data_IF_475196168762
#
_entry.id   IF_475196168762
#
_cell.length_a   1.000
_cell.length_b   1.000
_cell.length_c   1.000
_cell.angle_alpha   90.00
_cell.angle_beta   90.00
_cell.angle_gamma   90.00
#
_symmetry.space_group_name_H-M   'P 1'
#
loop_
_entity.id
_entity.type
_entity.pdbx_description
1 polymer ?
#
# COMPACT_ATOMS: atom_id res chain seq x y z
N UNK A 1 5.67 16.86 -10.82
CA UNK A 1 4.72 15.81 -9.50
C UNK A 1 5.29 15.49 -8.34
N UNK A 2 4.61 15.25 -7.61
CA UNK A 2 5.18 14.73 -6.29
C UNK A 2 3.74 14.36 -5.43
N UNK A 3 4.24 13.49 -4.35
CA UNK A 3 3.16 12.18 -3.98
C UNK A 3 3.00 11.51 -2.71
N UNK A 4 2.34 11.51 -2.12
CA UNK A 4 2.69 10.78 -0.33
C UNK A 4 1.76 9.63 -0.84
N UNK A 5 2.62 8.27 -0.29
CA UNK A 5 2.14 6.74 0.31
C UNK A 5 2.26 6.51 1.08
N UNK A 6 0.78 6.23 1.85
CA UNK A 6 0.61 5.87 3.31
C UNK A 6 0.59 4.41 3.38
N UNK A 7 0.44 3.50 4.07
CA UNK A 7 0.28 2.26 4.60
C UNK A 7 -0.40 2.50 5.82
N UNK A 8 -1.74 1.72 5.48
CA UNK A 8 -2.62 1.49 6.73
C UNK A 8 -2.30 1.49 8.13
N UNK A 9 -2.37 1.57 9.31
CA UNK A 9 -2.06 1.32 10.57
C UNK A 9 -2.00 0.29 10.62
N UNK A 10 -1.67 -0.36 12.09
CA UNK A 10 -1.89 -2.07 12.53
C UNK A 10 -3.02 -2.72 12.78
N UNK A 11 -3.97 -3.80 12.02
CA UNK A 11 -4.84 -4.49 12.30
C UNK A 11 -5.21 -5.36 13.42
N UNK A 12 -6.37 -5.22 13.49
CA UNK A 12 -6.87 -6.08 14.61
C UNK A 12 -6.62 -7.43 14.34
N UNK A 13 -6.04 -8.00 13.56
CA UNK A 13 -6.06 -9.36 12.95
C UNK A 13 -4.49 -9.38 13.51
N UNK A 14 -4.42 -10.79 14.12
CA UNK A 14 -3.24 -11.54 14.90
C UNK A 14 -2.17 -11.73 14.07
N UNK A 15 -1.14 -11.83 14.16
CA UNK A 15 0.35 -12.14 13.90
C UNK A 15 0.54 -13.29 13.38
N UNK A 16 1.21 -13.50 11.85
CA UNK A 16 1.10 -14.61 11.43
C UNK A 16 -0.27 -14.77 10.41
N UNK A 17 -1.15 -13.94 10.65
CA UNK A 17 -2.00 -14.67 9.40
C UNK A 17 -2.57 -13.74 8.38
N UNK A 18 -2.60 -14.78 7.60
CA UNK A 18 -2.45 -13.83 5.89
C UNK A 18 -4.44 -12.93 5.83
N UNK A 19 -4.12 -12.28 5.40
CA UNK A 19 -5.23 -11.27 5.65
C UNK A 19 -5.54 -10.63 3.98
N UNK A 20 -4.40 -10.83 3.18
CA UNK A 20 -4.60 -9.62 1.80
C UNK A 20 -5.55 -8.48 1.72
N UNK A 21 -7.12 -9.02 0.51
CA UNK A 21 -8.29 -8.24 0.84
C UNK A 21 -8.90 -8.58 1.79
N UNK A 22 -8.77 -9.28 2.71
CA UNK A 22 -9.80 -9.28 3.62
C UNK A 22 -10.01 -8.30 4.09
N UNK A 23 -11.00 -7.62 4.59
CA UNK A 23 -11.84 -6.31 5.23
C UNK A 23 -11.80 -6.36 6.94
N UNK A 24 -10.51 -6.43 7.37
CA UNK A 24 -9.86 -6.90 8.74
C UNK A 24 -10.19 -5.34 9.34
N UNK A 25 -10.03 -5.21 10.47
CA UNK A 25 -10.62 -4.24 11.42
C UNK A 25 -9.28 -3.64 12.10
N UNK A 26 -9.11 -2.33 11.73
CA UNK A 26 -7.71 -1.74 12.69
C UNK A 26 -7.95 -2.14 14.39
N UNK A 27 -6.62 -2.16 15.08
CA UNK A 27 -6.54 -2.37 16.23
C UNK A 27 -7.20 -0.98 17.14
N UNK A 28 -7.08 -1.20 18.48
CA UNK A 28 -7.44 -0.19 19.71
C UNK A 28 -6.18 1.07 19.91
N UNK A 29 -5.17 0.96 19.23
CA UNK A 29 -4.07 2.02 18.68
C UNK A 29 -4.26 3.04 17.93
N UNK A 30 -5.65 2.88 17.03
CA UNK A 30 -5.33 3.66 15.41
C UNK A 30 -5.42 4.84 15.94
N UNK A 31 -6.05 5.38 16.93
CA UNK A 31 -6.35 6.69 17.12
C UNK A 31 -4.92 7.13 17.30
N UNK A 32 -3.83 6.62 17.66
CA UNK A 32 -2.59 7.32 18.41
C UNK A 32 -1.86 6.93 16.93
N UNK A 33 -2.06 6.04 16.11
CA UNK A 33 -1.09 5.96 14.72
C UNK A 33 -1.66 7.03 13.88
N UNK A 34 -3.08 6.77 13.98
CA UNK A 34 -3.34 7.84 12.57
C UNK A 34 -3.16 9.62 13.23
N UNK A 35 -2.98 9.60 14.22
CA UNK A 35 -2.61 11.09 14.95
C UNK A 35 -1.33 11.12 14.34
N UNK A 36 -0.31 10.00 14.57
CA UNK A 36 1.14 10.40 14.21
C UNK A 36 1.08 10.55 12.23
N UNK A 37 0.36 9.35 11.69
CA UNK A 37 0.50 9.91 10.17
C UNK A 37 0.04 11.48 9.68
N UNK A 38 -1.41 11.84 10.42
CA UNK A 38 -1.72 13.21 10.39
C UNK A 38 -0.45 14.23 10.51
N UNK A 39 0.14 14.11 11.68
CA UNK A 39 1.68 15.11 12.15
C UNK A 39 2.34 15.36 11.16
N UNK A 40 2.77 13.93 10.75
CA UNK A 40 3.69 14.00 9.71
C UNK A 40 3.31 14.29 8.25
N UNK A 41 2.37 14.20 7.86
CA UNK A 41 1.84 14.93 6.87
C UNK A 41 1.58 16.74 7.10
N UNK A 42 1.32 17.20 8.05
CA UNK A 42 0.83 18.40 8.30
C UNK A 42 1.95 19.12 8.05
N UNK A 43 1.49 20.63 7.31
CA UNK A 43 2.31 21.59 6.85
C UNK A 43 3.07 21.30 5.41
N UNK A 44 2.94 19.65 4.89
CA UNK A 44 3.25 19.62 3.19
C UNK A 44 2.37 19.81 2.24
N UNK A 45 1.35 20.76 2.77
CA UNK A 45 0.21 21.69 1.53
C UNK A 45 -0.29 20.27 0.83
N UNK A 46 -0.14 19.28 1.29
CA UNK A 46 -1.00 17.97 0.43
C UNK A 46 -2.58 18.15 -0.24
N UNK A 47 -3.24 17.53 -1.07
CA UNK A 47 -4.35 17.91 -1.67
C UNK A 47 -5.51 16.50 -1.37
N UNK A 48 -5.51 16.29 -2.28
CA UNK A 48 -6.75 15.14 -2.72
C UNK A 48 -6.27 13.65 -2.18
N UNK A 49 -6.69 13.25 -1.39
CA UNK A 49 -6.83 12.00 -0.59
C UNK A 49 -7.45 10.41 -1.31
N UNK A 50 -6.96 9.91 -1.66
CA UNK A 50 -7.05 8.65 -2.45
C UNK A 50 -7.02 8.00 -1.80
N UNK A 51 -7.88 6.38 -1.45
CA UNK A 51 -8.09 5.36 -0.56
C UNK A 51 -8.51 3.72 -1.29
N UNK A 52 -7.43 2.98 -0.51
CA UNK A 52 -8.19 1.19 -1.17
C UNK A 52 -9.00 1.35 -0.48
N UNK A 53 -10.21 1.02 -0.80
CA UNK A 53 -11.35 0.63 -0.51
C UNK A 53 -11.64 -0.38 0.98
N UNK A 54 -10.64 -0.72 1.21
CA UNK A 54 -10.64 -1.73 2.45
C UNK A 54 -10.87 -1.07 3.70
N UNK A 55 -11.18 -1.12 4.95
CA UNK A 55 -11.67 -0.57 6.17
C UNK A 55 -10.80 -0.13 6.99
N UNK A 56 -9.91 -0.64 6.64
CA UNK A 56 -8.09 -0.09 7.48
C UNK A 56 -7.70 1.22 6.90
N UNK A 57 -7.23 1.24 5.36
CA UNK A 57 -7.12 2.41 4.49
C UNK A 57 -8.45 3.24 4.79
N UNK A 58 -9.62 3.10 4.61
CA UNK A 58 -10.52 4.26 4.53
C UNK A 58 -11.00 5.00 6.05
N UNK A 59 -10.33 4.35 7.09
CA UNK A 59 -10.86 4.98 8.34
C UNK A 59 -9.24 6.56 8.47
N UNK A 60 -8.00 5.61 7.83
CA UNK A 60 -7.06 6.42 8.42
C UNK A 60 -7.35 7.66 7.16
N UNK A 61 -7.87 7.80 5.85
CA UNK A 61 -8.18 8.13 5.13
C UNK A 61 -9.06 9.46 5.72
N UNK A 62 -10.06 9.05 5.92
CA UNK A 62 -10.91 9.76 7.03
C UNK A 62 -10.46 10.63 7.68
N UNK A 63 -8.67 10.23 8.84
CA UNK A 63 -8.25 11.10 9.54
C UNK A 63 -7.43 12.51 8.84
N UNK A 64 -7.53 12.69 7.77
CA UNK A 64 -6.92 13.34 6.47
C UNK A 64 -7.22 14.25 5.94
N UNK A 65 -8.71 13.63 5.39
CA UNK A 65 -9.73 14.87 4.43
C UNK A 65 -11.08 14.12 4.93
N UNK A 66 -12.07 15.13 4.70
CA UNK A 66 -13.72 14.99 5.37
C UNK A 66 -14.14 14.12 3.86
N UNK A 67 -13.32 14.66 2.59
CA UNK A 67 -13.74 14.20 1.28
C UNK A 67 -12.47 13.07 0.63
N UNK A 68 -12.36 11.84 0.71
CA UNK A 68 -11.92 10.90 -0.27
C UNK A 68 -12.27 10.34 -1.25
N UNK A 69 -11.42 9.86 -2.40
CA UNK A 69 -11.58 9.02 -3.47
C UNK A 69 -11.81 7.82 -3.10
N UNK A 70 -11.99 7.13 -3.61
CA UNK A 70 -12.12 5.45 -3.08
C UNK A 70 -11.50 5.10 -4.59
N UNK A 71 -10.49 4.21 -4.46
CA UNK A 71 -9.65 4.00 -5.69
C UNK A 71 -9.66 1.91 -5.55
N UNK A 72 -10.46 0.85 -6.24
CA UNK A 72 -10.07 -0.02 -6.05
C UNK A 72 -9.15 -0.66 -6.40
N UNK A 73 -8.37 0.43 -7.49
CA UNK A 73 -6.57 -0.71 -7.86
C UNK A 73 -5.52 -0.02 -6.73
N UNK A 74 -6.46 0.76 -6.01
CA UNK A 74 -4.66 0.99 -4.66
C UNK A 74 -5.33 -0.25 -3.68
N UNK A 75 -6.18 -1.44 -3.58
CA UNK A 75 -6.52 -2.53 -2.85
C UNK A 75 -4.94 -3.29 -2.73
N UNK A 76 -5.14 -3.98 -1.85
CA UNK A 76 -3.54 -5.05 -1.57
C UNK A 76 -3.90 -6.36 -2.22
N UNK A 77 -2.71 -7.18 -2.73
CA UNK A 77 -3.00 -8.52 -3.39
C UNK A 77 -3.90 -9.55 -2.44
N UNK A 78 -4.81 -9.97 -3.49
CA UNK A 78 -5.82 -11.11 -2.99
C UNK A 78 -5.04 -12.16 -2.84
N UNK A 79 -4.95 -12.44 -1.28
CA UNK A 79 -4.17 -13.96 -1.59
C UNK A 79 -5.46 -15.23 -1.59
N UNK A 80 -6.94 -14.61 -1.76
CA UNK A 80 -8.00 -15.97 -2.03
C UNK A 80 -8.25 -16.66 -0.89
N UNK A 81 -8.04 -18.16 -0.96
CA UNK A 81 -8.39 -19.15 -0.32
C UNK A 81 -7.78 -19.12 0.83
N UNK A 82 -5.96 -18.80 0.88
CA UNK A 82 -5.21 -18.35 2.06
C UNK A 82 -5.47 -16.73 3.15
N UNK A 83 -6.62 -15.83 2.57
CA UNK A 83 -7.43 -15.21 3.16
C UNK A 83 -7.86 -15.37 4.65
N UNK A 84 -7.69 -14.90 5.67
CA UNK A 84 -7.84 -15.50 7.24
C UNK A 84 -6.90 -17.09 8.17
N UNK A 85 -6.11 -17.26 6.98
CA UNK A 85 -5.51 -18.59 7.70
C UNK A 85 -4.15 -17.83 7.89
N UNK A 86 -3.87 -18.94 9.11
CA UNK A 86 -1.99 -18.88 9.47
C UNK A 86 -1.32 -19.20 8.23
N UNK A 87 -0.29 -17.92 8.20
CA UNK A 87 0.85 -18.60 7.13
C UNK A 87 1.68 -20.03 7.79
N UNK A 88 1.87 -20.40 8.73
CA UNK A 88 2.07 -21.85 9.26
C UNK A 88 1.23 -22.23 8.28
N UNK A 89 -0.23 -22.37 8.52
CA UNK A 89 -0.46 -23.71 8.29
C UNK A 89 -0.97 -23.56 6.55
N UNK A 90 -0.86 -22.44 6.06
CA UNK A 90 -0.79 -22.00 4.50
C UNK A 90 0.46 -22.73 3.52
N UNK A 91 1.82 -22.54 4.43
CA UNK A 91 3.18 -23.19 4.42
C UNK A 91 3.43 -24.61 3.95
N UNK A 92 2.33 -25.14 5.20
CA UNK A 92 1.71 -26.84 5.10
C UNK A 92 1.33 -27.55 4.07
N UNK A 93 0.49 -26.71 3.30
CA UNK A 93 -0.20 -27.01 2.27
C UNK A 93 0.59 -27.00 0.93
N UNK A 94 0.54 -28.74 0.48
CA UNK A 94 1.02 -29.10 -1.20
C UNK A 94 0.49 -27.82 -2.03
N UNK A 95 -0.32 -27.37 -2.26
CA UNK A 95 -0.53 -26.16 -3.18
C UNK A 95 0.08 -25.03 -3.02
N UNK A 96 0.67 -24.96 -2.20
CA UNK A 96 1.09 -23.72 -1.91
C UNK A 96 3.00 -23.67 -2.78
N UNK A 97 3.47 -25.03 -2.35
CA UNK A 97 4.76 -24.98 -2.79
C UNK A 97 4.96 -24.24 -4.07
N UNK A 98 4.19 -24.23 -5.46
CA UNK A 98 4.52 -23.55 -6.68
C UNK A 98 4.63 -21.94 -5.87
N UNK A 99 3.82 -21.53 -5.04
CA UNK A 99 3.94 -20.26 -5.05
C UNK A 99 4.95 -19.72 -3.81
N UNK A 100 5.48 -20.53 -2.96
CA UNK A 100 6.41 -19.94 -2.58
C UNK A 100 8.03 -20.49 -3.01
N UNK A 101 7.75 -21.20 -4.22
CA UNK A 101 8.93 -21.29 -4.96
C UNK A 101 9.14 -20.38 -6.20
N UNK A 102 7.98 -19.61 -6.62
CA UNK A 102 7.85 -18.38 -7.46
C UNK A 102 6.37 -17.57 -7.19
N UNK A 103 6.65 -17.12 -6.06
CA UNK A 103 5.60 -15.53 -5.92
C UNK A 103 5.52 -14.97 -7.04
N UNK A 104 6.27 -14.83 -7.40
CA UNK A 104 6.36 -13.50 -8.90
C UNK A 104 5.16 -13.91 -10.00
N UNK A 105 5.32 -14.85 -10.33
CA UNK A 105 4.51 -15.28 -11.44
C UNK A 105 3.35 -16.63 -11.16
N UNK A 106 3.72 -16.38 -9.58
CA UNK A 106 2.27 -18.07 -9.16
C UNK A 106 1.05 -17.22 -8.87
N UNK A 107 -0.03 -17.22 -9.10
CA UNK A 107 -1.14 -16.74 -7.94
C UNK A 107 -1.33 -17.73 -7.08
N UNK A 108 -1.69 -17.07 -5.77
CA UNK A 108 -2.19 -17.91 -4.73
C UNK A 108 -3.75 -18.79 -5.16
N UNK A 109 -4.59 -19.62 -5.04
CA UNK A 109 -5.78 -20.20 -5.28
C UNK A 109 -6.48 -19.12 -5.25
N UNK A 110 -7.34 -18.73 -6.04
CA UNK A 110 -8.91 -17.93 -6.25
C UNK A 110 -8.20 -16.55 -5.85
N UNK A 111 -6.91 -16.38 -5.92
CA UNK A 111 -6.29 -15.06 -5.58
C UNK A 111 -5.70 -14.67 -6.56
N UNK A 112 -4.91 -13.50 -6.69
CA UNK A 112 -3.98 -12.47 -7.95
C UNK A 112 -2.67 -12.67 -7.38
N UNK A 113 -2.33 -12.97 -8.96
CA UNK A 113 -1.17 -12.94 -9.01
C UNK A 113 -0.55 -11.54 -8.85
N UNK A 114 1.06 -11.23 -8.58
CA UNK A 114 1.81 -10.36 -8.66
C UNK A 114 2.06 -9.60 -9.85
N UNK A 115 1.91 -9.96 -11.17
CA UNK A 115 1.79 -9.49 -12.31
C UNK A 115 0.11 -8.75 -12.56
N UNK A 116 -0.87 -9.57 -11.76
CA UNK A 116 -2.44 -8.87 -11.93
C UNK A 116 -2.20 -7.48 -11.17
N UNK A 117 -1.93 -7.92 -10.27
CA UNK A 117 -1.67 -6.23 -9.08
C UNK A 117 -0.73 -5.47 -10.03
N UNK A 118 0.62 -5.86 -10.20
CA UNK A 118 1.21 -4.60 -10.89
C UNK A 118 0.38 -3.54 -12.26
N UNK A 119 -0.13 -4.58 -12.90
CA UNK A 119 -1.34 -3.99 -13.99
C UNK A 119 -1.99 -2.78 -13.33
N UNK A 120 -2.99 -3.44 -12.83
CA UNK A 120 -3.82 -2.60 -12.22
C UNK A 120 -3.03 -0.95 -11.17
N UNK A 121 -2.13 -1.45 -10.20
CA UNK A 121 -1.32 0.03 -10.25
C UNK A 121 -0.90 0.71 -10.83
N UNK A 122 -0.08 -0.10 -12.39
CA UNK A 122 0.63 1.05 -13.09
C UNK A 122 -0.89 1.45 -13.55
N UNK A 123 -2.61 0.93 -14.14
CA UNK A 123 -3.11 1.80 -14.47
C UNK A 123 -3.57 2.70 -13.85
N UNK A 124 -3.34 3.01 -12.24
CA UNK A 124 -3.98 3.86 -11.18
C UNK A 124 -2.51 5.01 -11.19
N UNK A 125 -0.93 4.53 -11.70
CA UNK A 125 0.02 5.56 -11.65
C UNK A 125 -0.47 6.30 -13.09
N UNK A 126 -0.32 5.41 -14.12
CA UNK A 126 -0.76 6.52 -15.25
C UNK A 126 -1.73 6.88 -15.88
N UNK A 127 -3.08 6.61 -14.57
CA UNK A 127 -3.86 8.06 -13.77
C UNK A 127 -3.94 9.30 -13.67
N UNK A 128 -3.04 9.13 -12.90
CA UNK A 128 -2.70 10.32 -11.58
C UNK A 128 -2.32 11.63 -12.62
N UNK A 129 -3.31 12.36 -13.04
CA UNK A 129 -2.35 14.04 -13.03
C UNK A 129 -0.90 14.44 -12.71
N UNK A 130 -0.73 15.22 -13.34
CA UNK A 130 -0.51 16.10 -12.19
C UNK A 130 -0.70 17.15 -11.49
N UNK A 131 -0.80 16.73 -10.23
CA UNK A 131 -1.51 18.13 -8.86
C UNK A 131 -1.02 19.19 -8.86
N UNK A 132 -1.25 20.45 -8.45
CA UNK A 132 -0.90 21.13 -8.28
C UNK A 132 -0.14 21.12 -6.52
N UNK A 133 -1.00 20.49 -6.03
CA UNK A 133 -0.89 19.73 -4.41
C UNK A 133 -0.67 18.70 -4.49
N UNK A 134 0.62 18.10 -4.14
CA UNK A 134 0.69 16.17 -4.06
C UNK A 134 -0.24 15.82 -3.42
N UNK A 135 -0.89 14.44 -4.32
CA UNK A 135 -1.53 13.86 -3.70
C UNK A 135 -1.28 12.52 -2.57
N UNK A 136 -2.47 12.25 -1.71
CA UNK A 136 -1.71 11.41 -0.50
C UNK A 136 -2.81 10.12 -0.70
N UNK A 137 -2.24 9.07 -1.03
CA UNK A 137 -2.82 7.79 -1.42
C UNK A 137 -2.55 6.78 -0.24
N UNK A 138 -3.90 6.47 0.41
CA UNK A 138 -3.84 5.57 1.62
C UNK A 138 -4.18 4.15 0.85
N UNK A 139 -3.21 3.09 1.64
CA UNK A 139 -2.80 1.65 0.33
C UNK A 139 -1.95 1.06 1.73
N UNK A 140 -1.79 0.20 0.85
CA UNK A 140 -0.85 -1.32 1.87
C UNK A 140 0.38 -1.38 0.91
N UNK A 141 1.40 -1.95 1.97
CA UNK A 141 2.49 -2.87 1.59
C UNK A 141 2.84 -3.20 0.30
N UNK A 142 1.96 -3.81 -0.23
CA UNK A 142 2.55 -4.80 -1.62
C UNK A 142 2.51 -3.61 -2.77
N UNK A 143 1.02 -2.43 -2.62
CA UNK A 143 0.69 -1.80 -3.44
C UNK A 143 2.24 -0.50 -4.08
N UNK A 144 2.62 -0.19 -2.27
CA UNK A 144 3.81 0.94 -2.20
C UNK A 144 4.91 0.42 -2.99
N UNK A 145 4.84 -1.12 -2.54
CA UNK A 145 6.15 -2.06 -3.41
C UNK A 145 6.63 -1.32 -4.87
N UNK A 146 5.20 -1.72 -5.86
CA UNK A 146 4.93 -1.72 -7.02
C UNK A 146 5.27 0.07 -7.54
N UNK A 147 5.13 0.90 -6.23
CA UNK A 147 5.28 2.05 -7.27
C UNK A 147 6.91 1.87 -6.92
N UNK A 148 7.59 1.54 -6.42
CA UNK A 148 8.61 1.77 -5.59
C UNK A 148 9.90 1.18 -7.03
N UNK A 149 9.18 -0.13 -7.62
CA UNK A 149 9.56 -0.78 -8.61
C UNK A 149 9.19 0.21 -9.79
N UNK A 150 8.59 0.67 -9.88
CA UNK A 150 7.92 1.38 -11.32
C UNK A 150 8.56 2.73 -11.55
N UNK A 151 8.43 3.17 -10.27
CA UNK A 151 8.84 4.60 -10.24
C UNK A 151 9.76 5.06 -10.14
N UNK A 152 10.90 4.20 -8.35
CA UNK A 152 12.33 4.38 -8.70
C UNK A 152 13.14 3.13 -9.22
N UNK A 153 12.87 2.66 -10.08
CA UNK A 153 13.55 1.15 -10.56
C UNK A 153 14.06 0.50 -9.46
N UNK A 154 13.42 0.25 -8.52
CA UNK A 154 13.59 -0.73 -7.23
C UNK A 154 13.73 -2.47 -8.36
N UNK A 155 14.54 -2.98 -7.94
CA UNK A 155 13.77 -4.85 -8.31
C UNK A 155 12.83 -5.64 -7.16
N UNK A 156 12.04 -6.20 -8.04
CA UNK A 156 11.05 -6.65 -6.78
C UNK A 156 12.03 -7.27 -5.51
N UNK A 157 12.87 -7.60 -5.78
CA UNK A 157 13.52 -8.59 -4.30
C UNK A 157 14.16 -7.40 -3.76
N UNK A 158 14.72 -5.82 -4.11
CA UNK A 158 14.78 -4.70 -3.30
C UNK A 158 13.46 -4.15 -2.51
N UNK A 159 12.59 -4.53 -3.66
CA UNK A 159 11.00 -3.68 -2.63
C UNK A 159 11.03 -4.35 -1.90
N UNK A 160 11.06 -6.25 -1.72
CA UNK A 160 10.59 -6.64 -0.64
C UNK A 160 11.49 -6.81 0.49
N UNK A 161 12.76 -6.61 0.17
CA UNK A 161 13.81 -6.25 1.54
C UNK A 161 13.48 -4.73 2.01
N UNK A 162 13.23 -3.56 1.43
CA UNK A 162 12.70 -2.96 2.18
C UNK A 162 11.31 -2.91 2.89
N UNK A 163 11.39 -2.94 4.34
CA UNK A 163 10.74 -2.86 5.43
C UNK A 163 9.63 -1.69 4.98
N UNK A 164 8.66 -2.04 4.94
CA UNK A 164 7.44 -0.40 5.09
C UNK A 164 6.82 -0.62 6.21
N UNK A 165 7.09 0.29 7.47
CA UNK A 165 6.35 0.34 8.43
C UNK A 165 4.45 0.34 8.36
N UNK A 166 3.63 -0.21 9.10
CA UNK A 166 2.58 0.41 9.59
C UNK A 166 2.68 2.10 9.76
N UNK A 167 1.23 2.59 9.32
CA UNK A 167 1.33 4.13 9.15
C UNK A 167 2.34 5.14 8.38
N UNK A 168 3.23 4.18 7.90
CA UNK A 168 4.76 4.95 6.97
C UNK A 168 4.25 5.63 6.40
N UNK A 169 4.79 7.22 6.31
CA UNK A 169 4.22 8.26 4.77
C UNK A 169 5.89 8.01 4.48
N UNK A 170 5.55 7.32 2.69
CA UNK A 170 6.61 7.50 1.94
C UNK A 170 6.31 8.74 0.59
N UNK A 171 7.47 9.59 0.96
CA UNK A 171 7.26 10.68 -0.12
C UNK A 171 8.41 10.39 -1.46
N UNK A 172 7.23 10.88 -2.43
CA UNK A 172 8.02 10.44 -3.94
C UNK A 172 8.45 11.89 -4.95
N UNK A 173 9.13 12.37 -5.33
CA UNK A 173 8.87 13.39 -6.28
C UNK A 173 9.89 13.01 -6.88
N UNK A 174 9.12 13.99 -8.30
CA UNK A 174 9.44 13.91 -9.72
C UNK A 174 10.15 15.21 -10.10
N UNK A 175 11.32 14.91 -9.85
CA UNK A 175 12.32 16.08 -10.89
C UNK A 175 12.33 16.46 -12.11
N UNK A 176 12.61 17.75 -12.66
CA UNK A 176 11.99 18.66 -13.65
C UNK A 176 12.73 17.16 -15.14
N UNK A 177 13.83 16.56 -14.54
CA UNK A 177 14.19 15.69 -16.01
C UNK A 177 13.26 14.63 -15.66
N UNK A 178 12.03 14.20 -14.66
CA UNK A 178 11.32 12.90 -15.06
C UNK A 178 11.98 11.90 -14.39
N UNK A 179 12.62 12.34 -13.26
CA UNK A 179 13.52 10.80 -12.71
C UNK A 179 12.78 11.15 -11.42
N UNK A 180 12.29 10.41 -10.73
CA UNK A 180 11.32 10.06 -9.11
C UNK A 180 12.48 9.48 -8.09
N UNK A 181 12.20 9.93 -7.50
CA UNK A 181 13.02 9.48 -6.14
C UNK A 181 12.40 9.55 -4.95
N UNK A 182 12.66 9.10 -3.65
CA UNK A 182 12.05 9.23 -2.40
C UNK A 182 12.78 10.29 -1.33
N UNK A 183 12.32 11.11 -1.07
CA UNK A 183 12.23 12.55 -0.73
C UNK A 183 12.25 12.20 1.11
N UNK A 184 12.99 13.17 1.66
CA UNK A 184 12.26 13.58 2.79
C UNK A 184 11.20 14.62 3.12
N UNK A 185 10.21 13.66 4.32
CA UNK A 185 9.16 14.51 3.95
C UNK A 185 9.32 16.32 4.56
N UNK A 186 9.09 17.37 3.74
CA UNK A 186 9.37 19.19 4.00
C UNK A 186 8.00 19.55 4.72
N UNK A 187 7.69 20.01 5.23
CA UNK A 187 6.89 21.06 5.37
C UNK A 187 7.10 21.89 4.65
N UNK A 188 5.81 23.16 4.21
CA UNK A 188 5.47 23.90 3.28
C UNK A 188 5.77 25.39 4.07
#
# INVERSE_FOLDING_TARGET
>A
MELYLVRHTHTATPSGICYGRADVSVTETFPQEAAGVVATLEGTGYGRVYSSPLLRCRLLAKMLADTITIDARLTELAFGKWELVPWQSVYERKESEAWFADYKHTAPPAGESYPGMTRRVQDFIDYLPDYDCPPVLVTHAGVIRIFLVRLLGYTIDESFARKIAYGEVVHLVRSDDGVWREEPIRRR
#
